data_IF_596311892849
#
_entry.id   IF_596311892849
#
_cell.length_a   1.000
_cell.length_b   1.000
_cell.length_c   1.000
_cell.angle_alpha   90.00
_cell.angle_beta   90.00
_cell.angle_gamma   90.00
#
_symmetry.space_group_name_H-M   'P 1'
#
loop_
_entity.id
_entity.type
_entity.pdbx_description
1 polymer ?
#
# COMPACT_ATOMS: atom_id res chain seq x y z
N UNK A 1 -24.25 -3.49 31.70
CA UNK A 1 -23.66 -2.54 30.97
C UNK A 1 -24.53 -1.67 29.70
N UNK A 2 -24.83 -0.29 29.89
CA UNK A 2 -25.25 0.42 29.62
C UNK A 2 -24.72 1.11 27.80
N UNK A 3 -25.16 0.68 26.86
CA UNK A 3 -24.66 1.08 25.38
C UNK A 3 -23.86 2.95 25.31
N UNK A 4 -25.17 3.40 25.90
CA UNK A 4 -24.75 5.06 25.96
C UNK A 4 -23.60 5.23 26.99
N UNK A 5 -23.78 4.52 28.03
CA UNK A 5 -22.40 4.63 28.88
C UNK A 5 -21.12 4.37 28.10
N UNK A 6 -21.00 3.06 27.80
CA UNK A 6 -19.87 2.86 27.16
C UNK A 6 -19.33 3.81 25.51
N UNK A 7 -20.54 4.14 25.15
CA UNK A 7 -20.46 5.07 24.29
C UNK A 7 -19.80 6.44 24.28
N UNK A 8 -20.16 7.31 25.78
CA UNK A 8 -19.72 8.11 26.29
C UNK A 8 -18.26 7.83 27.13
N UNK A 9 -18.11 6.57 26.98
CA UNK A 9 -16.28 6.27 27.56
C UNK A 9 -15.60 6.55 26.68
N UNK A 10 -15.99 5.94 25.43
CA UNK A 10 -15.40 5.88 24.08
C UNK A 10 -15.24 6.62 23.76
N UNK A 11 -15.98 8.06 23.63
CA UNK A 11 -15.94 9.48 23.14
C UNK A 11 -15.29 10.27 23.96
N UNK A 12 -15.23 10.29 25.01
CA UNK A 12 -14.66 10.87 25.96
C UNK A 12 -13.00 10.18 26.20
N UNK A 13 -12.70 9.06 25.94
CA UNK A 13 -11.42 8.42 25.87
C UNK A 13 -10.65 8.41 24.26
N UNK A 14 -11.12 9.00 23.65
CA UNK A 14 -11.02 9.01 21.71
C UNK A 14 -9.51 9.12 21.24
N UNK A 15 -9.14 10.02 21.85
CA UNK A 15 -7.48 10.67 21.79
C UNK A 15 -6.54 9.59 22.51
N UNK A 16 -7.02 9.26 23.66
CA UNK A 16 -5.91 7.78 24.29
C UNK A 16 -6.13 6.63 23.51
N UNK A 17 -7.25 6.41 22.98
CA UNK A 17 -7.25 5.01 22.43
C UNK A 17 -6.59 5.08 20.77
N UNK A 18 -7.17 6.52 20.44
CA UNK A 18 -6.45 6.52 18.92
C UNK A 18 -4.88 6.85 19.03
N UNK A 19 -4.27 7.25 20.51
CA UNK A 19 -2.63 7.07 20.79
C UNK A 19 -2.39 5.90 20.40
N UNK A 20 -3.54 4.81 21.49
CA UNK A 20 -2.83 3.49 21.72
C UNK A 20 -2.83 2.31 20.60
N UNK A 21 -3.86 3.18 19.49
CA UNK A 21 -3.91 2.03 18.22
C UNK A 21 -2.97 2.48 16.76
N UNK A 22 -2.38 3.67 16.89
CA UNK A 22 -1.90 4.48 15.71
C UNK A 22 -0.84 5.03 15.91
N UNK A 23 -0.46 5.81 17.00
CA UNK A 23 1.37 5.75 17.44
C UNK A 23 2.60 4.69 17.15
N UNK A 24 1.94 3.87 17.66
CA UNK A 24 3.20 2.79 17.55
C UNK A 24 4.18 2.92 18.23
N UNK A 25 4.79 4.21 19.14
CA UNK A 25 5.74 4.44 19.28
C UNK A 25 6.56 3.95 20.29
N UNK A 26 5.85 2.97 21.06
CA UNK A 26 6.39 1.87 22.19
C UNK A 26 5.64 0.74 21.60
N UNK A 27 6.56 -0.60 22.53
CA UNK A 27 5.86 -2.00 22.36
C UNK A 27 4.20 -2.58 22.75
N UNK A 28 3.76 -1.96 23.53
CA UNK A 28 2.26 -1.92 23.83
C UNK A 28 1.50 -1.09 23.19
N UNK A 29 1.81 0.24 23.05
CA UNK A 29 1.02 0.83 21.70
C UNK A 29 0.55 0.09 19.97
N UNK A 30 2.23 -0.62 19.96
CA UNK A 30 2.09 -1.61 19.02
C UNK A 30 1.51 -2.64 18.91
N UNK A 31 1.64 -3.55 19.89
CA UNK A 31 0.75 -4.92 19.99
C UNK A 31 -0.79 -4.14 20.22
N UNK A 32 -1.23 -3.44 20.97
CA UNK A 32 -2.57 -2.45 20.76
C UNK A 32 -2.69 -2.62 18.92
N UNK A 33 -2.23 -1.92 18.83
CA UNK A 33 -2.10 -2.10 16.81
C UNK A 33 -2.34 -3.21 15.87
N UNK A 34 -1.57 -4.04 16.41
CA UNK A 34 -1.22 -5.42 15.79
C UNK A 34 -2.56 -6.31 16.06
N UNK A 35 -2.75 -6.28 17.18
CA UNK A 35 -4.51 -7.07 17.89
C UNK A 35 -5.20 -6.31 17.16
N UNK A 36 -5.56 -4.96 16.77
CA UNK A 36 -6.24 -4.07 16.37
C UNK A 36 -6.48 -4.60 14.22
N UNK A 37 -5.28 -4.61 14.21
CA UNK A 37 -5.04 -4.85 12.34
C UNK A 37 -5.66 -6.21 12.24
N UNK A 38 -5.43 -7.55 13.49
CA UNK A 38 -5.95 -8.63 13.15
C UNK A 38 -7.52 -8.59 13.46
N UNK A 39 -7.69 -7.87 14.11
CA UNK A 39 -9.47 -7.60 14.11
C UNK A 39 -10.39 -6.79 12.86
N UNK A 40 -9.62 -5.94 12.65
CA UNK A 40 -10.32 -5.26 11.13
C UNK A 40 -9.82 -6.14 9.69
N UNK A 41 -8.50 -7.27 9.58
CA UNK A 41 -8.54 -8.07 9.17
C UNK A 41 -9.77 -8.78 9.25
N UNK A 42 -9.97 -9.33 10.02
CA UNK A 42 -11.34 -10.44 10.14
C UNK A 42 -12.72 -9.74 9.99
N UNK A 43 -12.84 -8.89 10.25
CA UNK A 43 -14.20 -7.70 10.30
C UNK A 43 -14.33 -7.52 8.19
N UNK A 44 -13.00 -7.34 8.17
CA UNK A 44 -13.04 -7.15 6.71
C UNK A 44 -13.17 -5.47 6.26
N UNK A 45 -12.62 -5.08 4.98
CA UNK A 45 -12.64 -4.36 4.65
C UNK A 45 -14.01 -3.23 3.51
N UNK A 46 -14.23 -2.73 4.00
CA UNK A 46 -15.74 -1.66 3.48
C UNK A 46 -15.52 -0.60 3.60
N UNK A 47 -16.61 0.59 2.68
CA UNK A 47 -16.55 2.34 2.85
C UNK A 47 -16.32 2.82 4.24
N UNK A 48 -16.75 2.18 5.22
CA UNK A 48 -17.13 2.33 6.25
C UNK A 48 -15.18 2.90 7.43
N UNK A 49 -14.92 1.38 7.01
CA UNK A 49 -13.74 1.03 7.38
C UNK A 49 -11.91 1.18 6.70
N UNK A 50 -12.12 1.19 5.84
CA UNK A 50 -10.83 1.51 4.98
C UNK A 50 -10.26 2.73 5.02
N UNK A 51 -10.91 3.56 6.05
CA UNK A 51 -9.75 4.81 6.71
C UNK A 51 -8.66 4.46 7.82
N UNK A 52 -9.69 3.06 8.42
CA UNK A 52 -8.61 2.62 9.50
C UNK A 52 -7.65 1.82 9.07
N UNK A 53 -7.73 0.83 7.76
CA UNK A 53 -6.90 0.33 7.05
C UNK A 53 -5.86 1.07 6.60
N UNK A 54 -6.21 2.33 6.02
CA UNK A 54 -4.90 3.07 5.51
C UNK A 54 -4.43 4.27 6.65
N UNK A 55 -4.97 4.14 8.03
CA UNK A 55 -4.28 4.72 9.06
C UNK A 55 -3.37 3.57 9.75
N UNK A 56 -3.84 2.81 9.57
CA UNK A 56 -2.95 1.43 10.21
C UNK A 56 -1.36 1.15 8.65
N UNK A 57 -1.58 1.35 7.38
CA UNK A 57 -0.97 1.27 6.36
C UNK A 57 0.10 2.34 6.70
N UNK A 58 -0.65 3.67 7.00
CA UNK A 58 0.85 4.77 7.34
C UNK A 58 1.33 4.94 8.70
N UNK A 59 1.21 3.79 9.36
CA UNK A 59 1.98 3.69 10.57
C UNK A 59 3.59 3.08 10.32
N UNK A 60 3.53 2.06 8.56
CA UNK A 60 4.32 1.35 7.86
C UNK A 60 5.25 0.55 8.86
N UNK A 61 5.15 0.18 9.82
CA UNK A 61 5.16 -1.05 10.35
C UNK A 61 4.79 -2.42 10.57
N UNK A 62 6.25 -3.07 10.12
CA UNK A 62 6.11 -4.41 9.33
C UNK A 62 4.41 -5.82 10.43
N UNK A 63 4.99 -5.49 11.77
CA UNK A 63 4.24 -6.02 12.48
C UNK A 63 2.62 -5.76 12.35
N UNK A 64 2.58 -4.52 11.91
CA UNK A 64 1.45 -3.70 11.97
C UNK A 64 0.43 -4.11 10.40
N UNK A 65 1.42 -3.88 9.47
CA UNK A 65 0.46 -4.31 8.32
C UNK A 65 0.82 -5.76 7.95
N UNK A 66 1.64 -6.65 8.60
CA UNK A 66 1.57 -8.11 8.43
C UNK A 66 0.36 -8.38 9.17
N UNK A 67 -0.23 -8.42 10.05
CA UNK A 67 -1.56 -8.43 10.84
C UNK A 67 -2.68 -8.18 10.40
N UNK A 68 -2.60 -7.15 9.54
CA UNK A 68 -3.94 -6.34 8.85
C UNK A 68 -3.89 -7.02 7.19
N UNK A 69 -2.59 -7.55 6.56
CA UNK A 69 -3.05 -7.72 5.66
C UNK A 69 -3.03 -9.65 4.80
N UNK A 70 -1.92 -9.55 6.10
CA UNK A 70 -2.28 -11.39 6.14
C UNK A 70 -1.34 -12.02 5.46
N UNK A 71 -2.62 -12.88 4.71
CA UNK A 71 -2.65 -13.85 3.96
C UNK A 71 -2.51 -12.97 2.27
N UNK A 72 -3.46 -12.13 2.66
CA UNK A 72 -4.17 -11.22 1.31
C UNK A 72 -3.35 -10.92 0.53
N UNK A 73 -3.31 -10.89 -0.89
CA UNK A 73 -2.55 -10.03 -1.81
C UNK A 73 -2.17 -8.62 -1.87
N UNK A 74 -1.61 -7.67 -1.37
CA UNK A 74 -1.35 -6.49 -0.59
C UNK A 74 -1.92 -5.36 -1.66
N UNK A 75 -1.40 -5.67 -3.11
CA UNK A 75 -2.23 -4.77 -4.05
C UNK A 75 -3.74 -5.02 -4.11
N UNK A 76 -4.22 -5.93 -4.03
CA UNK A 76 -5.52 -6.10 -3.88
C UNK A 76 -6.98 -5.82 -2.60
N UNK A 77 -5.79 -5.52 -1.79
CA UNK A 77 -6.20 -4.98 -0.71
C UNK A 77 -7.49 -4.03 -0.24
N UNK A 78 -7.73 -3.26 -1.49
CA UNK A 78 -8.72 -2.28 -1.42
C UNK A 78 -9.44 -2.52 -2.75
N UNK A 79 -8.95 -2.92 -3.75
CA UNK A 79 -9.96 -3.64 -5.22
C UNK A 79 -11.45 -3.42 -5.08
N UNK A 80 -12.11 -4.00 -3.75
CA UNK A 80 -13.68 -4.32 -3.60
C UNK A 80 -14.27 -2.82 -3.06
N UNK A 81 -12.91 -1.59 -2.82
CA UNK A 81 -13.81 -0.58 -2.89
C UNK A 81 -13.62 0.60 -3.85
N UNK A 82 -14.57 1.43 -4.58
CA UNK A 82 -14.79 1.98 -5.79
C UNK A 82 -13.61 3.18 -5.46
N UNK A 83 -12.68 3.56 -6.55
CA UNK A 83 -11.57 4.73 -5.93
C UNK A 83 -12.69 6.03 -5.59
N UNK A 84 -11.84 6.91 -4.65
CA UNK A 84 -12.68 8.39 -4.77
C UNK A 84 -11.33 9.35 -3.80
N UNK A 85 -11.27 10.27 -4.41
CA UNK A 85 -10.23 11.42 -4.50
C UNK A 85 -9.79 11.10 -3.06
N UNK A 86 -10.03 11.08 -1.55
CA UNK A 86 -9.58 11.52 -0.84
C UNK A 86 -8.99 9.80 -0.56
N UNK A 87 -9.13 8.82 -1.06
CA UNK A 87 -8.84 7.61 -1.05
C UNK A 87 -6.98 7.90 -2.01
N UNK A 88 -7.57 8.19 -2.71
CA UNK A 88 -6.66 8.60 -3.98
C UNK A 88 -5.52 9.51 -3.40
N UNK A 89 -5.87 10.68 -2.67
CA UNK A 89 -5.03 11.68 -2.01
C UNK A 89 -4.06 11.09 -0.92
N UNK A 90 -4.89 9.96 0.30
CA UNK A 90 -4.43 9.55 1.48
C UNK A 90 -3.05 8.65 0.66
N UNK A 91 -3.16 8.09 -0.73
CA UNK A 91 -2.22 6.86 -1.46
C UNK A 91 -1.00 8.27 -1.39
N UNK A 92 -1.28 8.76 -2.59
CA UNK A 92 -0.24 10.02 -2.85
C UNK A 92 0.30 10.95 -1.83
N UNK A 93 -0.30 10.88 -0.76
CA UNK A 93 0.33 11.45 0.44
C UNK A 93 1.46 10.92 0.93
N UNK A 94 1.13 9.74 1.36
CA UNK A 94 1.84 8.40 1.60
C UNK A 94 2.85 8.32 0.89
N UNK A 95 2.81 8.20 -0.59
CA UNK A 95 3.79 8.06 -1.60
C UNK A 95 4.94 8.87 -1.88
N UNK A 96 4.47 10.20 -1.31
CA UNK A 96 5.37 11.39 -1.38
C UNK A 96 6.10 11.69 -0.24
N UNK A 97 5.44 11.32 1.22
CA UNK A 97 5.90 11.01 2.57
C UNK A 97 7.66 10.68 2.42
N UNK A 98 7.51 9.42 1.79
CA UNK A 98 8.50 8.33 2.00
C UNK A 98 9.73 8.05 0.94
N UNK A 99 10.66 7.90 0.81
CA UNK A 99 11.57 7.58 0.17
C UNK A 99 11.50 6.28 -0.61
N UNK A 100 12.26 5.98 -1.79
CA UNK A 100 12.59 4.44 -1.97
C UNK A 100 13.42 4.12 -1.14
N UNK A 101 12.68 2.76 -0.84
CA UNK A 101 12.99 1.59 0.15
C UNK A 101 13.20 1.61 1.82
N UNK A 102 12.38 3.13 2.31
CA UNK A 102 12.05 3.51 3.44
C UNK A 102 10.11 2.59 3.94
N UNK A 103 9.57 2.30 2.78
CA UNK A 103 8.13 1.68 2.57
C UNK A 103 8.60 0.22 3.12
N UNK A 104 7.89 -0.26 3.78
CA UNK A 104 7.65 -1.83 3.66
C UNK A 104 6.87 -2.04 2.19
N UNK A 105 7.40 -3.26 2.09
CA UNK A 105 6.93 -3.42 0.68
C UNK A 105 5.33 -4.00 0.22
N UNK A 106 4.72 -4.60 1.28
CA UNK A 106 3.55 -5.12 1.71
C UNK A 106 2.35 -3.55 1.77
N UNK A 107 2.64 -2.09 2.87
CA UNK A 107 2.23 -0.79 2.31
C UNK A 107 2.42 -0.19 1.15
N UNK A 108 3.80 -0.04 0.14
CA UNK A 108 3.70 0.13 -0.69
C UNK A 108 2.93 -0.39 -1.63
N UNK A 109 2.59 -1.76 -2.00
CA UNK A 109 1.77 -2.54 -3.21
C UNK A 109 0.37 -2.26 -2.86
N UNK A 110 -0.07 -2.12 -1.63
CA UNK A 110 -1.08 -1.64 -0.98
C UNK A 110 -1.87 0.03 -1.25
N UNK A 111 -0.71 0.77 -1.31
CA UNK A 111 -1.17 2.01 -1.61
C UNK A 111 -0.91 2.18 -3.55
N UNK A 112 0.07 1.64 -4.29
CA UNK A 112 -0.08 1.18 -5.35
C UNK A 112 -1.27 0.85 -5.74
N UNK A 113 -1.61 -0.16 -5.48
CA UNK A 113 -2.98 -0.65 -5.61
C UNK A 113 -4.10 -0.18 -5.95
N UNK A 114 -3.83 0.74 -4.60
CA UNK A 114 -4.85 2.29 -4.58
C UNK A 114 -5.05 2.82 -6.24
N UNK A 115 -3.72 3.27 -6.28
CA UNK A 115 -3.34 4.22 -7.56
C UNK A 115 -3.70 3.18 -9.06
N UNK A 116 -3.40 2.30 -8.70
CA UNK A 116 -3.74 1.32 -10.28
C UNK A 116 -5.02 1.46 -10.03
N UNK A 117 -6.17 0.99 -9.12
CA UNK A 117 -7.42 1.02 -9.38
C UNK A 117 -8.09 2.55 -10.07
N UNK A 118 -7.00 3.43 -9.09
CA UNK A 118 -8.20 4.49 -9.43
C UNK A 118 -7.83 5.14 -10.88
N UNK A 119 -6.66 4.69 -11.96
CA UNK A 119 -5.91 4.99 -13.01
C UNK A 119 -6.40 3.73 -14.24
N UNK A 120 -7.09 2.76 -13.72
CA UNK A 120 -7.56 1.52 -14.63
C UNK A 120 -7.98 2.00 -16.14
N UNK A 121 -8.87 3.86 -16.24
CA UNK A 121 -9.10 4.06 -16.96
C UNK A 121 -8.03 5.29 -16.93
N UNK A 122 -7.42 5.95 -17.68
CA UNK A 122 -7.08 7.21 -17.44
C UNK A 122 -7.41 8.27 -17.88
N UNK A 123 -8.15 8.36 -18.30
CA UNK A 123 -9.26 9.51 -18.49
C UNK A 123 -10.56 9.73 -16.96
N UNK A 124 -11.12 8.41 -17.01
CA UNK A 124 -12.02 8.24 -15.48
C UNK A 124 -11.38 8.85 -14.30
N UNK A 125 -9.88 8.22 -14.31
CA UNK A 125 -8.78 8.61 -12.77
C UNK A 125 -8.44 10.10 -12.99
N UNK A 126 -8.06 10.79 -13.92
CA UNK A 126 -8.28 12.15 -14.10
C UNK A 126 -9.14 12.40 -13.73
N UNK A 127 -10.23 12.29 -13.94
CA UNK A 127 -11.87 13.18 -13.56
C UNK A 127 -11.94 13.24 -12.49
N UNK A 128 -11.64 12.24 -11.51
CA UNK A 128 -11.78 11.84 -10.66
C UNK A 128 -10.91 12.46 -9.57
N UNK A 129 -9.89 12.50 -9.84
CA UNK A 129 -8.37 13.30 -9.10
C UNK A 129 -7.44 13.50 -10.26
N UNK A 130 -7.48 14.72 -10.59
CA UNK A 130 -6.52 15.19 -11.36
C UNK A 130 -4.84 15.40 -11.19
N UNK A 131 -4.23 14.28 -11.39
CA UNK A 131 -2.37 14.45 -10.86
C UNK A 131 -1.68 15.71 -11.88
N UNK A 132 -0.72 15.80 -11.04
CA UNK A 132 0.61 16.32 -11.88
C UNK A 132 2.07 15.51 -12.24
N UNK A 133 2.78 16.49 -12.78
CA UNK A 133 4.18 15.45 -13.00
C UNK A 133 4.76 15.15 -11.55
N UNK A 134 4.74 15.74 -10.49
CA UNK A 134 4.91 15.09 -9.20
C UNK A 134 4.39 14.10 -8.61
N UNK A 135 3.38 13.73 -8.62
CA UNK A 135 2.22 12.61 -8.76
C UNK A 135 2.69 11.41 -9.61
N UNK A 136 3.40 11.38 -10.80
CA UNK A 136 3.61 10.52 -11.51
C UNK A 136 5.18 10.06 -11.58
N UNK A 137 6.05 11.22 -10.23
CA UNK A 137 7.20 11.33 -10.52
C UNK A 137 7.35 10.31 -8.93
N UNK A 138 6.42 10.36 -8.00
CA UNK A 138 6.02 9.74 -6.60
C UNK A 138 5.69 8.11 -7.09
N UNK A 139 5.10 8.16 -8.06
CA UNK A 139 4.89 6.49 -8.09
C UNK A 139 6.08 6.12 -8.98
N UNK A 140 6.81 6.73 -9.98
CA UNK A 140 8.17 6.47 -10.78
C UNK A 140 9.29 6.08 -9.37
N UNK A 141 9.18 6.73 -8.80
CA UNK A 141 10.66 7.05 -8.06
C UNK A 141 10.57 5.39 -7.55
N UNK A 142 9.82 4.41 -7.37
CA UNK A 142 10.07 3.32 -6.71
C UNK A 142 10.26 2.08 -7.71
N UNK A 143 11.08 2.46 -8.92
CA UNK A 143 11.73 1.96 -10.17
C UNK A 143 13.22 0.88 -9.58
N UNK A 144 13.03 -0.39 -9.00
CA UNK A 144 14.34 -0.50 -9.13
C UNK A 144 14.81 -1.21 -10.29
N UNK A 145 15.89 -0.25 -10.65
CA UNK A 145 16.82 -0.50 -11.82
C UNK A 145 17.22 -1.73 -11.94
N UNK A 146 17.55 -2.23 -10.81
CA UNK A 146 18.59 -3.39 -10.74
C UNK A 146 17.73 -4.73 -10.90
N UNK A 147 16.28 -5.02 -10.66
CA UNK A 147 15.45 -5.79 -10.94
C UNK A 147 14.80 -5.83 -12.70
N UNK A 148 13.86 -7.19 -12.58
CA UNK A 148 13.61 -7.39 -14.33
C UNK A 148 12.18 -6.33 -13.95
N UNK A 149 11.20 -6.65 -14.98
CA UNK A 149 9.90 -6.05 -15.17
C UNK A 149 8.80 -6.83 -14.57
N UNK A 150 9.47 -8.18 -14.61
CA UNK A 150 8.70 -8.97 -13.92
C UNK A 150 8.65 -8.96 -12.14
N UNK A 151 9.37 -8.13 -11.36
CA UNK A 151 9.39 -8.31 -9.86
C UNK A 151 8.61 -7.22 -9.65
N UNK A 152 7.91 -7.56 -8.72
CA UNK A 152 6.50 -7.37 -8.29
C UNK A 152 5.92 -5.69 -8.13
N UNK A 153 7.09 -4.90 -7.73
CA UNK A 153 6.99 -3.20 -7.33
C UNK A 153 7.13 -2.99 -8.73
N UNK A 154 8.41 -3.44 -10.13
CA UNK A 154 8.48 -2.96 -11.08
C UNK A 154 7.11 -2.95 -11.80
N UNK A 155 7.13 -4.16 -11.68
CA UNK A 155 5.33 -4.53 -12.81
C UNK A 155 4.68 -3.16 -12.42
N UNK A 156 3.93 -3.11 -11.57
CA UNK A 156 2.85 -2.89 -10.62
C UNK A 156 3.16 -1.02 -11.23
N UNK A 157 4.59 -0.46 -10.92
CA UNK A 157 4.82 0.69 -11.25
C UNK A 157 4.60 1.23 -12.53
N UNK A 158 5.32 0.17 -13.63
CA UNK A 158 5.38 0.02 -14.54
C UNK A 158 3.85 -0.09 -15.57
N UNK A 159 2.84 -0.74 -15.00
CA UNK A 159 1.82 -1.39 -15.34
C UNK A 159 0.71 0.83 -15.12
N UNK A 160 0.92 1.00 -13.78
CA UNK A 160 0.26 2.52 -13.60
C UNK A 160 0.99 3.35 -14.38
N UNK A 161 2.02 3.56 -15.05
CA UNK A 161 2.84 4.29 -16.07
C UNK A 161 2.20 4.08 -17.09
N UNK A 162 2.32 2.83 -17.63
CA UNK A 162 1.83 2.55 -18.71
C UNK A 162 0.22 2.72 -18.80
N UNK A 163 -0.69 2.61 -18.35
CA UNK A 163 -2.03 3.51 -18.50
C UNK A 163 -1.91 5.37 -18.71
N UNK A 164 -1.26 5.54 -17.36
CA UNK A 164 -1.04 6.92 -18.03
C UNK A 164 -0.44 7.74 -19.27
N UNK A 165 0.00 6.78 -19.89
CA UNK A 165 0.39 7.13 -20.94
C UNK A 165 -0.50 6.96 -22.24
N UNK A 166 -1.64 6.77 -21.65
CA UNK A 166 -2.96 7.24 -22.71
C UNK A 166 -4.10 8.19 -22.05
N UNK A 167 -3.36 8.55 -21.20
CA UNK A 167 -3.58 10.47 -20.62
C UNK A 167 -4.07 11.29 -22.33
N UNK A 168 -5.12 11.79 -22.78
CA UNK A 168 -5.13 12.25 -23.46
C UNK A 168 -5.57 11.33 -25.04
N UNK A 169 -5.96 10.62 -24.97
CA UNK A 169 -6.12 10.12 -26.46
C UNK A 169 -7.46 10.50 -26.50
N UNK A 170 -8.78 10.17 -25.91
CA UNK A 170 -9.72 11.27 -26.08
C UNK A 170 -10.72 12.63 -26.11
N UNK A 171 -9.40 13.40 -25.66
CA UNK A 171 -9.15 14.85 -25.66
C UNK A 171 -8.34 15.20 -26.48
N UNK A 172 -7.76 16.57 -26.91
CA UNK A 172 -6.61 17.62 -27.23
C UNK A 172 -6.20 18.41 -25.95
N UNK A 173 -6.23 17.97 -25.35
CA UNK A 173 -5.56 18.49 -23.87
C UNK A 173 -4.06 18.55 -23.78
N UNK A 174 -4.05 20.01 -23.85
CA UNK A 174 -2.08 19.95 -23.93
C UNK A 174 -1.74 19.32 -22.49
N UNK A 175 -2.48 19.32 -21.24
CA UNK A 175 -1.94 19.35 -20.24
C UNK A 175 -1.52 18.12 -19.89
N UNK A 176 -3.09 17.43 -20.52
CA UNK A 176 -3.02 15.28 -20.60
C UNK A 176 -1.17 14.83 -21.32
N UNK A 177 -1.77 15.80 -22.40
CA UNK A 177 -0.22 15.15 -23.34
C UNK A 177 0.99 15.32 -22.81
N UNK A 178 1.39 16.54 -21.34
CA UNK A 178 2.37 16.55 -20.82
C UNK A 178 2.51 15.70 -20.25
N UNK A 179 1.29 15.25 -19.30
CA UNK A 179 1.54 14.15 -18.03
C UNK A 179 1.66 12.46 -18.94
N UNK A 180 1.37 12.35 -19.87
CA UNK A 180 1.43 11.23 -20.88
C UNK A 180 2.39 11.14 -21.31
N UNK A 181 3.10 11.96 -21.76
CA UNK A 181 4.75 12.18 -22.16
C UNK A 181 5.37 11.83 -21.14
N UNK A 182 5.20 12.50 -19.87
CA UNK A 182 6.01 12.59 -18.83
C UNK A 182 6.32 11.19 -17.91
N UNK A 183 5.02 10.36 -17.94
CA UNK A 183 4.86 9.38 -17.73
C UNK A 183 5.50 8.22 -18.68
N UNK A 184 5.44 8.28 -19.78
CA UNK A 184 6.15 7.43 -20.88
C UNK A 184 7.63 7.81 -20.62
N UNK A 185 8.28 8.49 -20.87
CA UNK A 185 9.60 9.04 -20.71
C UNK A 185 10.15 8.38 -18.68
N UNK A 186 9.90 8.57 -18.17
CA UNK A 186 10.11 7.75 -16.65
C UNK A 186 9.87 6.27 -16.81
N UNK A 187 8.83 5.97 -18.03
CA UNK A 187 8.94 4.07 -17.87
C UNK A 187 10.33 3.79 -18.96
N UNK A 188 10.37 4.86 -20.23
CA UNK A 188 11.65 4.89 -20.75
C UNK A 188 12.87 4.94 -20.42
N UNK A 189 12.84 5.72 -19.22
CA UNK A 189 14.26 6.07 -18.36
C UNK A 189 14.31 4.87 -17.99
N UNK A 190 13.65 3.33 -17.67
CA UNK A 190 13.83 2.06 -16.96
C UNK A 190 13.95 1.09 -17.68
N UNK A 191 13.74 1.41 -19.24
CA UNK A 191 14.25 0.06 -19.69
C UNK A 191 15.23 0.22 -20.49
N UNK A 192 15.57 1.70 -21.10
CA UNK A 192 16.93 1.60 -21.75
C UNK A 192 17.65 1.50 -20.60
N UNK A 193 18.74 0.95 -21.10
CA UNK A 193 19.92 0.61 -20.34
C UNK A 193 21.68 1.91 -20.58
N UNK A 194 21.06 2.39 -21.39
CA UNK A 194 21.82 3.97 -21.49
C UNK A 194 21.27 4.80 -21.06
N UNK A 195 20.15 4.98 -20.09
CA UNK A 195 19.51 6.02 -19.27
C UNK A 195 19.63 5.78 -17.74
N UNK A 196 19.12 6.75 -16.94
CA UNK A 196 19.30 6.41 -15.92
C UNK A 196 17.45 7.16 -15.24
N UNK A 197 17.64 6.72 -14.02
CA UNK A 197 16.36 7.22 -13.53
C UNK A 197 16.00 8.75 -13.71
N UNK A 198 17.13 8.98 -13.24
CA UNK A 198 17.22 10.55 -12.51
C UNK A 198 17.42 11.45 -14.23
N UNK A 199 17.40 10.89 -15.34
CA UNK A 199 16.86 11.88 -16.40
C UNK A 199 15.53 11.90 -16.53
N UNK A 200 14.60 10.92 -16.39
CA UNK A 200 12.96 11.62 -16.11
C UNK A 200 12.32 12.34 -14.52
N UNK A 201 13.28 11.62 -13.51
CA UNK A 201 12.80 12.08 -12.07
C UNK A 201 13.51 13.20 -11.40
N UNK A 202 13.13 13.86 -10.88
CA UNK A 202 14.51 14.82 -10.06
C UNK A 202 15.12 14.01 -9.13
N UNK A 203 16.43 14.06 -9.09
CA UNK A 203 17.28 13.69 -8.33
C UNK A 203 16.84 12.98 -6.72
N UNK A 204 16.23 14.77 -5.99
CA UNK A 204 15.90 14.53 -4.70
C UNK A 204 14.89 13.39 -4.24
N UNK A 205 14.33 13.14 -5.05
CA UNK A 205 13.16 12.10 -4.71
C UNK A 205 13.43 10.65 -5.27
N UNK A 206 14.48 10.70 -5.82
CA UNK A 206 15.42 8.92 -5.76
C UNK A 206 16.23 8.78 -5.17
N UNK A 207 16.63 9.66 -3.94
CA UNK A 207 17.28 9.13 -2.94
C UNK A 207 16.73 7.95 -1.78
N UNK A 208 17.27 6.87 -2.01
CA UNK A 208 17.22 5.82 -1.54
C UNK A 208 17.69 6.31 0.06
N UNK A 209 16.57 5.83 0.56
CA UNK A 209 16.82 5.95 2.68
C UNK A 209 16.34 4.41 3.27
N UNK A 210 17.30 3.58 3.92
CA UNK A 210 17.67 2.50 4.21
C UNK A 210 17.27 2.45 5.58
N UNK A 211 15.98 1.72 6.17
CA UNK A 211 15.28 1.41 7.03
C UNK A 211 13.95 2.15 7.37
N UNK A 212 13.15 0.77 7.64
CA UNK A 212 11.92 0.77 7.85
C UNK A 212 11.98 1.05 9.63
N UNK A 213 12.33 2.43 10.26
CA UNK A 213 11.98 2.62 10.81
C UNK A 213 10.77 2.19 12.20
N UNK A 214 11.09 1.63 12.89
CA UNK A 214 9.76 1.44 13.90
C UNK A 214 10.45 0.47 14.90
N UNK A 215 9.17 0.54 15.98
CA UNK A 215 9.36 0.14 16.98
C UNK A 215 9.22 -1.99 16.93
N UNK A 216 9.85 -2.21 18.28
CA UNK A 216 9.62 -4.14 17.91
C UNK A 216 8.32 -4.24 19.16
N UNK A 217 8.07 -5.27 18.92
CA UNK A 217 6.91 -5.70 20.08
C UNK A 217 7.90 -6.27 21.13
N UNK A 218 7.24 -6.43 22.48
CA UNK A 218 7.95 -7.48 23.33
C UNK A 218 8.40 -8.80 22.85
N UNK A 219 9.27 -9.63 23.62
CA UNK A 219 9.83 -10.69 22.64
C UNK A 219 8.81 -11.87 23.07
N UNK A 220 8.26 -11.57 24.13
CA UNK A 220 7.03 -13.06 24.36
C UNK A 220 6.02 -12.65 23.55
N UNK A 221 5.60 -11.48 23.04
CA UNK A 221 4.61 -11.11 22.24
C UNK A 221 4.99 -11.43 20.43
N UNK A 222 6.13 -10.96 20.46
CA UNK A 222 6.99 -11.50 18.83
C UNK A 222 6.91 -12.75 18.80
N UNK A 223 7.53 -14.06 19.99
CA UNK A 223 7.24 -15.36 19.95
C UNK A 223 5.91 -15.58 19.56
N UNK A 224 4.70 -15.21 19.93
CA UNK A 224 3.58 -15.93 19.80
C UNK A 224 2.84 -15.37 18.55
N UNK A 225 3.49 -14.44 17.66
CA UNK A 225 3.27 -13.89 16.73
C UNK A 225 4.14 -14.70 15.39
N UNK A 226 4.91 -15.15 15.76
CA UNK A 226 5.86 -15.96 14.85
C UNK A 226 5.76 -17.28 14.76
N UNK A 227 5.45 -17.56 16.11
CA UNK A 227 4.75 -19.19 16.44
C UNK A 227 3.33 -19.38 15.58
N UNK A 228 2.43 -18.48 15.44
CA UNK A 228 1.25 -18.56 15.02
C UNK A 228 1.34 -18.15 13.41
N UNK A 229 2.64 -17.27 12.72
CA UNK A 229 3.06 -17.70 11.52
C UNK A 229 3.18 -19.17 10.89
N UNK A 230 4.24 -19.64 11.96
CA UNK A 230 4.69 -21.02 11.71
C UNK A 230 3.93 -21.97 11.11
N UNK A 231 2.78 -21.83 11.71
CA UNK A 231 1.36 -22.72 12.00
C UNK A 231 0.33 -22.77 11.41
N UNK A 232 0.23 -21.35 10.86
CA UNK A 232 -0.15 -20.84 9.32
C UNK A 232 0.44 -21.51 7.86
N UNK A 233 1.60 -21.10 8.14
CA UNK A 233 2.70 -21.57 6.97
C UNK A 233 2.61 -23.11 6.44
N UNK A 234 2.24 -24.12 7.72
CA UNK A 234 2.53 -25.19 7.85
C UNK A 234 0.86 -25.44 7.36
N UNK A 235 -0.25 -24.73 7.72
CA UNK A 235 -1.15 -25.18 7.46
C UNK A 235 -1.79 -24.91 5.76
N UNK A 236 -0.79 -24.08 5.61
CA UNK A 236 -0.91 -23.47 3.66
C UNK A 236 0.00 -24.89 3.02
N UNK A 237 0.62 -25.55 3.62
CA UNK A 237 1.83 -26.55 2.28
C UNK A 237 0.97 -28.23 2.59
N UNK A 238 -0.13 -27.84 4.07
CA UNK A 238 -1.13 -29.44 3.81
C UNK A 238 -1.91 -29.78 2.24
N UNK A 239 -2.69 -28.17 2.47
CA UNK A 239 -3.11 -27.94 1.04
C UNK A 239 -2.69 -28.19 -0.10
N UNK A 240 -2.08 -29.18 -0.97
CA UNK A 240 -2.34 -30.00 -2.24
C UNK A 240 -2.38 -30.77 -2.37
N UNK A 241 -3.70 -31.56 -3.08
CA UNK A 241 -3.64 -32.98 -3.25
C UNK A 241 -5.03 -34.02 -2.00
N UNK A 242 -5.97 -33.46 -2.12
CA UNK A 242 -6.94 -34.97 -2.15
C UNK A 242 -7.38 -35.25 -3.51
N UNK A 243 -6.49 -35.98 -3.82
CA UNK A 243 -6.48 -37.40 -4.62
C UNK A 243 -7.70 -38.51 -3.89
N UNK A 244 -8.64 -38.16 -4.15
CA UNK A 244 -9.92 -39.16 -3.96
C UNK A 244 -9.22 -40.43 -4.00
N UNK A 245 -8.63 -41.52 -3.75
CA UNK A 245 -8.75 -43.02 -4.28
C UNK A 245 -9.57 -43.44 -5.10
N UNK A 246 -9.85 -43.58 -5.97
CA UNK A 246 -10.75 -44.38 -6.76
C UNK A 246 -11.02 -45.88 -6.43
N UNK A 247 -12.15 -45.84 -6.09
CA UNK A 247 -12.72 -47.32 -5.73
C UNK A 247 -12.99 -48.11 -7.01
N UNK A 248 -12.30 -49.21 -7.11
CA UNK A 248 -11.69 -49.83 -7.76
C UNK A 248 -13.59 -50.63 -7.85
#
# INVERSE_FOLDING_TARGET
>A
MNFQTDRRIIIDGIYFIREALFACTDPVQLECAVSFARFLNWSGINRDTYPLFLRLIQSNNPWVIDALIDAREPRLLFSTIKPHTEMIESAFSNLFAFHPDELYEKALMALLGIVENAYFDADDGYKLHPIGIMDINAVGKFLIKAEPQEHPINRLVLQILDRLTHLGESYRDPEKNILAKHAFNVRYAYFDTTKQLNDAIPKPILTRKYGIEGVDPHSDYAEVLRQRQLERQKARRIVPGEETPGIQ
#
